data_IF_378085879303
#
_entry.id   IF_378085879303
#
_cell.length_a   1.000
_cell.length_b   1.000
_cell.length_c   1.000
_cell.angle_alpha   90.00
_cell.angle_beta   90.00
_cell.angle_gamma   90.00
#
_symmetry.space_group_name_H-M   'P 1'
#
loop_
_entity.id
_entity.type
_entity.pdbx_description
1 polymer ?
#
# COMPACT_ATOMS: atom_id res chain seq x y z
N UNK A 1 22.19 -37.70 -23.99
CA UNK A 1 21.98 -36.37 -23.48
C UNK A 1 20.23 -36.27 -22.53
N UNK A 2 20.46 -36.39 -21.57
CA UNK A 2 19.05 -35.74 -21.09
C UNK A 2 18.92 -34.34 -20.86
N UNK A 3 18.33 -33.50 -21.68
CA UNK A 3 17.86 -32.28 -20.92
C UNK A 3 16.92 -31.95 -20.07
N UNK A 4 17.61 -32.07 -18.98
CA UNK A 4 16.76 -31.18 -17.37
C UNK A 4 15.80 -29.87 -18.09
N UNK A 5 14.50 -30.51 -17.83
CA UNK A 5 14.03 -28.80 -18.04
C UNK A 5 13.67 -28.39 -16.40
N UNK A 6 14.07 -27.17 -16.42
CA UNK A 6 13.95 -26.64 -15.17
C UNK A 6 12.64 -25.92 -14.92
N UNK A 7 11.33 -26.40 -15.04
CA UNK A 7 9.77 -26.19 -14.24
C UNK A 7 10.12 -25.03 -13.01
N UNK A 8 10.04 -23.75 -13.65
CA UNK A 8 10.27 -23.08 -12.44
C UNK A 8 8.48 -23.06 -12.08
N UNK A 9 8.39 -22.75 -11.07
CA UNK A 9 6.93 -22.56 -10.30
C UNK A 9 6.91 -21.45 -10.14
N UNK A 10 6.04 -20.52 -10.72
CA UNK A 10 5.55 -19.49 -10.20
C UNK A 10 4.71 -19.16 -8.63
N UNK A 11 4.99 -18.78 -7.69
CA UNK A 11 4.70 -18.52 -6.35
C UNK A 11 3.10 -17.01 -6.75
N UNK A 12 2.15 -17.51 -7.33
CA UNK A 12 1.66 -16.18 -7.04
C UNK A 12 1.01 -15.97 -5.74
N UNK A 13 1.90 -15.24 -4.96
CA UNK A 13 1.12 -14.70 -3.95
C UNK A 13 -0.28 -13.68 -4.10
N UNK A 14 -0.95 -13.39 -3.49
CA UNK A 14 -2.45 -12.45 -3.04
C UNK A 14 -1.87 -11.30 -2.94
N UNK A 15 -1.85 -10.50 -3.95
CA UNK A 15 -1.93 -8.91 -3.35
C UNK A 15 -2.45 -8.73 -2.29
N UNK A 16 -1.50 -8.52 -1.33
CA UNK A 16 -1.85 -7.77 0.33
C UNK A 16 -2.38 -6.52 0.21
N UNK A 17 -3.59 -5.95 1.14
CA UNK A 17 -3.79 -4.76 1.08
C UNK A 17 -2.89 -4.22 2.34
N UNK A 18 -2.18 -3.08 1.81
CA UNK A 18 -1.58 -2.09 2.84
C UNK A 18 -2.75 -1.13 3.38
N UNK A 19 -2.74 -1.36 5.22
CA UNK A 19 -3.94 -0.66 5.78
C UNK A 19 -3.78 0.56 5.16
N UNK A 20 -5.15 1.66 4.48
CA UNK A 20 -5.35 2.63 4.42
C UNK A 20 -5.80 2.94 6.18
N UNK A 21 -5.25 4.04 7.30
CA UNK A 21 -6.01 3.88 8.10
C UNK A 21 -7.49 5.09 7.51
N UNK A 22 -8.47 4.83 8.00
CA UNK A 22 -9.86 5.41 7.48
C UNK A 22 -10.06 5.95 6.46
N UNK A 23 -9.23 4.54 5.39
CA UNK A 23 -9.73 5.38 4.02
C UNK A 23 -10.92 5.66 3.74
N UNK A 24 -11.96 5.10 4.29
CA UNK A 24 -13.78 5.40 3.94
C UNK A 24 -13.93 6.34 5.06
N UNK A 25 -13.47 7.40 5.93
CA UNK A 25 -13.55 8.41 6.46
C UNK A 25 -14.74 8.26 7.71
N UNK A 26 -15.37 7.03 8.13
CA UNK A 26 -16.15 6.20 9.01
C UNK A 26 -15.86 6.73 10.79
N UNK A 27 -14.19 7.37 10.67
CA UNK A 27 -14.17 7.87 12.03
C UNK A 27 -14.78 9.19 12.53
N UNK A 28 -15.55 9.99 11.23
CA UNK A 28 -16.27 10.79 10.99
C UNK A 28 -15.30 12.11 11.35
N UNK A 29 -14.24 11.73 11.32
CA UNK A 29 -13.02 12.90 10.66
C UNK A 29 -11.69 12.92 9.80
N UNK A 30 -10.83 13.15 10.10
CA UNK A 30 -9.83 13.05 9.31
C UNK A 30 -8.62 12.30 10.16
N UNK A 31 -9.35 11.19 10.97
CA UNK A 31 -8.53 10.25 12.13
C UNK A 31 -7.23 9.57 11.27
N UNK A 32 -5.98 9.61 11.05
CA UNK A 32 -5.21 9.03 10.09
C UNK A 32 -4.26 10.07 9.01
N UNK A 33 -5.41 11.46 8.91
CA UNK A 33 -5.08 11.46 7.42
C UNK A 33 -4.42 13.46 8.09
N UNK A 34 -3.11 13.09 7.40
CA UNK A 34 -2.57 15.16 7.38
C UNK A 34 -2.92 15.59 6.64
N UNK A 35 -3.54 16.85 7.05
CA UNK A 35 -3.82 18.00 6.07
C UNK A 35 -3.29 19.44 6.37
N UNK A 36 -2.77 19.96 4.85
CA UNK A 36 -2.45 20.79 4.35
C UNK A 36 -3.06 21.85 3.80
N UNK A 37 -2.67 22.50 3.63
CA UNK A 37 -2.89 23.75 1.90
C UNK A 37 -3.76 24.72 2.93
N UNK A 38 -4.72 24.83 1.94
CA UNK A 38 -6.19 25.49 2.71
C UNK A 38 -7.47 24.56 3.39
N UNK A 39 -7.29 24.97 4.00
CA UNK A 39 -8.27 24.58 5.45
C UNK A 39 -9.44 23.97 5.01
N UNK A 40 -10.21 25.77 5.00
CA UNK A 40 -11.52 25.56 4.65
C UNK A 40 -11.96 24.91 3.57
N UNK A 41 -13.52 24.60 3.96
CA UNK A 41 -14.59 23.54 2.97
C UNK A 41 -13.79 22.36 2.82
N UNK A 42 -12.72 21.89 3.89
CA UNK A 42 -12.67 20.79 3.75
C UNK A 42 -13.11 19.75 5.13
N UNK A 43 -14.28 18.89 5.17
CA UNK A 43 -14.76 18.15 6.20
C UNK A 43 -14.83 17.21 5.68
N UNK A 44 -14.98 15.83 6.82
CA UNK A 44 -15.49 14.32 6.60
C UNK A 44 -17.24 14.88 7.38
N UNK A 45 -18.66 14.04 6.45
CA UNK A 45 -19.60 14.39 7.36
C UNK A 45 -20.48 13.60 7.06
N UNK A 46 -21.69 13.54 7.09
CA UNK A 46 -22.53 12.22 6.02
C UNK A 46 -23.83 13.24 5.28
N UNK A 47 -24.12 12.40 4.62
CA UNK A 47 -25.31 12.88 3.07
C UNK A 47 -26.25 14.02 3.61
N UNK A 48 -26.68 13.56 5.24
CA UNK A 48 -27.63 14.76 6.00
C UNK A 48 -27.19 16.38 6.00
N UNK A 49 -26.27 16.68 6.36
CA UNK A 49 -26.05 18.06 6.55
C UNK A 49 -26.20 18.74 5.57
N UNK A 50 -25.42 18.30 4.05
CA UNK A 50 -25.71 18.69 2.93
C UNK A 50 -26.40 19.03 1.47
N UNK A 51 -27.46 17.56 1.93
CA UNK A 51 -28.58 17.62 1.01
C UNK A 51 -27.77 16.94 -0.15
N UNK A 52 -26.57 16.38 -0.29
CA UNK A 52 -26.01 15.57 -1.27
C UNK A 52 -25.11 14.04 -0.83
N UNK A 53 -24.93 13.59 -1.74
CA UNK A 53 -23.98 12.52 -1.71
C UNK A 53 -22.45 12.49 -1.20
N UNK A 54 -22.26 12.99 0.04
CA UNK A 54 -20.84 12.74 0.11
C UNK A 54 -19.97 11.48 0.82
N UNK A 55 -21.00 9.86 1.27
CA UNK A 55 -20.59 9.01 1.26
C UNK A 55 -21.06 8.25 0.33
N UNK A 56 -19.11 7.48 -0.11
CA UNK A 56 -20.06 6.33 -0.85
C UNK A 56 -20.43 5.20 -1.03
N UNK A 57 -20.06 5.02 0.52
CA UNK A 57 -20.23 3.15 1.27
C UNK A 57 -19.89 4.27 2.89
N UNK A 58 -20.86 3.26 3.40
CA UNK A 58 -20.97 3.47 5.09
C UNK A 58 -21.84 4.77 5.50
N UNK A 59 -21.15 5.57 6.50
CA UNK A 59 -21.93 7.04 6.82
C UNK A 59 -21.30 8.14 6.61
N UNK A 60 -20.21 8.08 6.64
CA UNK A 60 -19.18 9.46 6.06
C UNK A 60 -18.55 9.27 4.91
N UNK A 61 -18.27 10.70 4.31
CA UNK A 61 -17.30 10.80 3.37
C UNK A 61 -16.82 12.54 3.28
N UNK A 62 -15.23 12.50 2.73
CA UNK A 62 -14.49 13.58 2.23
C UNK A 62 -15.26 14.63 1.42
N UNK A 63 -15.78 16.16 2.10
CA UNK A 63 -16.05 16.87 1.31
C UNK A 63 -14.86 17.69 1.49
N UNK A 64 -14.34 18.20 -0.24
CA UNK A 64 -13.50 18.84 -0.16
C UNK A 64 -13.51 19.82 -1.14
N UNK A 65 -13.31 20.71 -0.95
CA UNK A 65 -14.10 22.06 -1.43
C UNK A 65 -13.53 23.07 -1.20
N UNK A 66 -12.40 23.47 -0.96
CA UNK A 66 -11.57 24.80 -0.53
C UNK A 66 -11.80 25.98 -2.14
N UNK A 67 -11.73 27.30 -1.87
CA UNK A 67 -12.11 28.00 -2.82
C UNK A 67 -11.13 28.89 -3.64
N UNK A 68 -10.12 28.96 -2.36
CA UNK A 68 -9.56 30.41 -2.55
C UNK A 68 -7.86 29.80 -3.16
N UNK A 69 -7.29 28.72 -2.48
CA UNK A 69 -6.29 27.78 -3.16
C UNK A 69 -6.43 26.22 -3.00
N UNK A 70 -5.48 25.63 -2.69
CA UNK A 70 -5.30 23.99 -3.08
C UNK A 70 -5.42 23.80 -1.65
N UNK A 71 -6.10 23.26 -1.23
CA UNK A 71 -5.89 22.30 -0.06
C UNK A 71 -5.53 20.73 -0.07
N UNK A 72 -4.63 19.66 0.96
CA UNK A 72 -4.34 18.23 0.38
C UNK A 72 -4.64 17.67 1.91
N UNK A 73 -4.94 15.87 1.47
CA UNK A 73 -5.10 15.19 2.82
C UNK A 73 -4.04 14.22 2.40
N UNK A 74 -2.93 13.73 3.22
CA UNK A 74 -1.91 12.86 3.03
C UNK A 74 -1.69 11.79 3.82
N UNK A 75 -1.61 10.89 3.79
CA UNK A 75 -1.11 9.28 4.94
C UNK A 75 0.13 8.76 4.25
N UNK A 76 1.13 8.36 5.02
CA UNK A 76 2.55 7.47 5.33
C UNK A 76 1.93 6.42 4.87
N UNK A 77 1.89 5.48 4.25
CA UNK A 77 2.34 4.50 3.62
C UNK A 77 3.12 3.38 3.89
N UNK A 78 3.29 2.13 4.51
CA UNK A 78 4.85 1.34 4.66
C UNK A 78 4.48 0.62 3.45
N UNK A 79 5.48 0.42 2.57
CA UNK A 79 5.79 -0.30 1.22
C UNK A 79 7.30 -0.80 1.19
N UNK A 80 7.23 -1.57 -0.31
CA UNK A 80 8.70 -1.93 -0.21
C UNK A 80 8.49 -1.42 -1.32
N UNK A 81 10.35 -1.32 -1.71
CA UNK A 81 10.67 -0.54 -2.69
C UNK A 81 10.92 -1.72 -4.05
N UNK A 82 10.74 -1.06 -5.10
CA UNK A 82 10.27 -1.80 -6.19
C UNK A 82 9.24 -3.10 -6.15
N UNK A 83 8.50 -2.60 -5.19
CA UNK A 83 7.20 -3.22 -5.23
C UNK A 83 5.69 -2.57 -5.74
N UNK A 84 5.25 -3.20 -6.90
CA UNK A 84 4.32 -2.44 -7.57
C UNK A 84 2.79 -2.49 -6.55
N UNK A 85 2.15 -1.13 -6.56
CA UNK A 85 0.78 -1.48 -5.84
C UNK A 85 -0.10 -0.55 -6.27
N UNK A 86 -1.68 -1.35 -6.49
CA UNK A 86 -2.35 -0.55 -7.02
C UNK A 86 -3.21 0.39 -5.50
N UNK A 87 -3.66 1.42 -6.53
CA UNK A 87 -4.08 2.64 -5.66
C UNK A 87 -5.47 2.59 -6.05
N UNK A 88 -6.25 2.62 -5.40
CA UNK A 88 -8.40 2.94 -5.50
C UNK A 88 -8.76 3.77 -4.63
N UNK A 89 -9.61 4.20 -5.43
CA UNK A 89 -10.37 5.42 -4.46
C UNK A 89 -11.81 5.76 -5.13
N UNK A 90 -13.35 6.02 -4.77
CA UNK A 90 -14.55 6.66 -4.89
C UNK A 90 -13.86 7.89 -5.45
N UNK A 91 -14.77 8.78 -6.34
CA UNK A 91 -14.50 10.24 -6.55
C UNK A 91 -15.62 10.66 -7.11
N UNK A 92 -16.62 11.82 -6.63
CA UNK A 92 -17.59 12.66 -7.46
C UNK A 92 -17.04 13.88 -7.42
N UNK A 93 -17.75 14.66 -8.65
CA UNK A 93 -18.09 16.47 -8.62
C UNK A 93 -18.85 16.38 -8.75
N UNK A 94 -18.98 17.62 -7.64
CA UNK A 94 -20.27 17.79 -8.07
C UNK A 94 -20.43 19.44 -8.50
N UNK A 95 -19.22 20.11 -8.52
CA UNK A 95 -19.01 21.69 -9.13
C UNK A 95 -18.54 21.38 -10.18
N UNK A 96 -19.45 22.64 -11.28
CA UNK A 96 -18.50 23.07 -12.33
C UNK A 96 -17.64 24.21 -12.54
N UNK A 97 -16.97 24.63 -13.29
CA UNK A 97 -15.99 26.07 -13.42
C UNK A 97 -14.74 25.78 -13.34
N UNK A 98 -14.67 26.42 -12.20
CA UNK A 98 -12.96 25.99 -11.22
C UNK A 98 -12.74 25.18 -10.64
N UNK A 99 -12.48 24.13 -10.91
CA UNK A 99 -11.93 22.99 -9.90
C UNK A 99 -10.32 22.28 -10.29
N UNK A 100 -10.16 21.61 -9.33
CA UNK A 100 -8.53 20.77 -9.24
C UNK A 100 -8.80 19.46 -8.59
N UNK A 101 -8.47 18.45 -8.94
CA UNK A 101 -7.74 17.39 -8.16
C UNK A 101 -7.11 16.62 -8.75
N UNK A 102 -5.87 15.83 -7.56
CA UNK A 102 -4.71 15.22 -7.96
C UNK A 102 -4.52 13.96 -7.19
N UNK A 103 -4.16 13.12 -7.73
CA UNK A 103 -4.26 12.05 -6.75
C UNK A 103 -2.28 11.67 -6.92
N UNK A 104 -1.35 11.86 -5.58
CA UNK A 104 0.01 11.13 -5.96
C UNK A 104 0.46 10.16 -5.24
N UNK A 105 1.13 9.04 -5.51
CA UNK A 105 1.32 7.69 -5.10
C UNK A 105 3.08 8.15 -4.68
N UNK A 106 3.71 8.77 -4.46
CA UNK A 106 5.67 8.61 -4.16
C UNK A 106 5.79 9.42 -5.39
N UNK A 107 4.75 10.22 -6.15
CA UNK A 107 5.94 11.24 -7.39
C UNK A 107 5.13 10.23 -8.60
N UNK A 108 4.19 8.89 -7.91
CA UNK A 108 3.28 8.77 -9.10
C UNK A 108 1.95 9.25 -9.03
N UNK A 109 1.67 10.04 -10.14
CA UNK A 109 0.54 11.00 -10.25
C UNK A 109 -0.66 10.04 -11.42
N UNK A 110 -1.78 9.89 -10.34
CA UNK A 110 -2.66 8.88 -10.75
C UNK A 110 -3.88 9.75 -11.45
N UNK A 111 -5.00 9.67 -11.42
CA UNK A 111 -6.09 10.93 -11.90
C UNK A 111 -5.57 12.60 -11.94
N UNK A 112 -5.62 13.35 -12.61
CA UNK A 112 -5.32 14.90 -12.67
C UNK A 112 -6.66 15.08 -13.17
N UNK A 113 -7.72 16.30 -12.34
CA UNK A 113 -8.67 17.04 -12.87
C UNK A 113 -8.74 18.33 -12.97
N UNK A 114 -9.04 18.96 -14.00
CA UNK A 114 -9.05 20.65 -13.69
C UNK A 114 -9.88 21.15 -14.98
N UNK A 115 -10.50 22.06 -14.39
CA UNK A 115 -11.86 22.44 -14.68
C UNK A 115 -13.00 21.21 -15.13
N UNK A 116 -13.15 20.24 -14.33
CA UNK A 116 -13.55 18.68 -14.84
C UNK A 116 -15.23 19.20 -14.83
N UNK A 117 -15.98 18.66 -15.76
CA UNK A 117 -17.67 18.71 -15.65
C UNK A 117 -17.87 17.65 -13.98
N UNK A 118 -18.95 18.22 -13.59
CA UNK A 118 -19.62 17.03 -12.58
C UNK A 118 -20.08 15.84 -13.12
N UNK A 119 -19.09 14.87 -12.06
CA UNK A 119 -19.95 13.34 -12.46
C UNK A 119 -20.55 13.04 -11.05
N UNK A 120 -21.34 11.79 -10.99
CA UNK A 120 -21.13 10.87 -9.87
C UNK A 120 -19.85 10.02 -9.46
N UNK A 121 -20.32 9.25 -7.96
CA UNK A 121 -19.15 8.42 -7.91
C UNK A 121 -18.79 7.34 -9.04
N UNK A 122 -17.48 7.76 -9.14
CA UNK A 122 -16.88 6.40 -10.27
C UNK A 122 -15.39 6.26 -9.49
N UNK A 123 -15.39 4.71 -9.33
CA UNK A 123 -13.91 4.22 -9.32
C UNK A 123 -13.12 4.61 -9.87
N UNK A 124 -11.93 5.10 -9.29
CA UNK A 124 -10.61 5.52 -10.11
C UNK A 124 -9.49 4.47 -10.18
N UNK A 125 -8.19 4.09 -10.47
CA UNK A 125 -7.30 3.27 -9.74
C UNK A 125 -6.40 3.46 -11.07
N UNK A 126 -5.06 3.37 -10.40
CA UNK A 126 -3.68 3.28 -10.80
C UNK A 126 -2.64 2.58 -10.33
N UNK A 127 -1.82 1.83 -11.08
CA UNK A 127 -0.32 1.52 -10.18
C UNK A 127 0.39 2.06 -10.25
N UNK A 128 1.51 1.80 -9.46
CA UNK A 128 2.69 2.92 -8.97
C UNK A 128 3.63 1.85 -8.33
N UNK A 129 4.85 1.89 -8.92
CA UNK A 129 5.67 1.72 -7.59
C UNK A 129 6.58 2.21 -6.91
N UNK A 130 6.54 1.86 -5.95
CA UNK A 130 7.30 2.14 -4.59
C UNK A 130 8.96 2.39 -4.87
N UNK A 131 9.02 3.26 -4.00
CA UNK A 131 10.98 3.68 -4.14
C UNK A 131 11.30 3.57 -3.02
N UNK A 132 10.48 3.69 -2.04
CA UNK A 132 11.13 3.48 -0.68
C UNK A 132 10.24 2.53 0.15
N UNK A 133 10.68 2.72 1.61
CA UNK A 133 9.82 1.67 2.58
C UNK A 133 8.56 2.41 3.30
N UNK A 134 8.56 3.74 2.66
CA UNK A 134 7.63 4.95 3.26
C UNK A 134 6.84 5.61 1.98
N UNK A 135 5.82 5.33 1.46
CA UNK A 135 5.75 6.07 0.53
C UNK A 135 4.14 6.82 0.52
N UNK A 136 4.47 8.15 0.71
CA UNK A 136 2.92 9.35 0.72
C UNK A 136 2.03 8.70 -0.48
N UNK A 137 1.18 8.66 0.37
CA UNK A 137 -0.35 8.91 -1.01
C UNK A 137 -0.87 10.31 -0.22
N UNK A 138 -1.65 10.83 -1.27
CA UNK A 138 -1.84 12.60 -1.30
C UNK A 138 -2.66 12.54 -2.49
N UNK A 139 -3.81 13.35 -1.87
CA UNK A 139 -5.07 13.77 -2.24
C UNK A 139 -4.91 15.52 -2.56
N UNK A 140 -4.82 16.08 -3.90
CA UNK A 140 -4.50 17.75 -3.27
C UNK A 140 -5.92 17.70 -4.48
N UNK A 141 -6.90 18.96 -3.71
CA UNK A 141 -8.44 19.37 -4.37
C UNK A 141 -8.60 20.98 -4.12
N UNK A 142 -9.19 21.29 -5.05
CA UNK A 142 -9.72 22.87 -5.16
C UNK A 142 -11.20 22.50 -5.63
N UNK A 143 -12.11 23.57 -5.46
CA UNK A 143 -13.35 23.50 -6.06
C UNK A 143 -14.63 24.56 -5.53
N UNK A 144 -14.90 25.23 -6.61
CA UNK A 144 -15.57 26.85 -6.48
C UNK A 144 -16.63 26.77 -7.57
N UNK A 145 -18.26 26.96 -6.75
CA UNK A 145 -17.93 26.94 -5.14
C UNK A 145 -18.83 25.64 -4.68
N UNK A 146 -18.36 24.83 -5.39
CA UNK A 146 -18.97 22.84 -5.12
C UNK A 146 -17.61 22.14 -4.35
N UNK A 147 -17.86 21.06 -4.63
CA UNK A 147 -17.18 19.90 -3.84
C UNK A 147 -16.46 18.51 -4.26
N UNK A 148 -15.63 18.53 -4.59
CA UNK A 148 -15.21 16.69 -4.72
C UNK A 148 -15.68 16.20 -3.25
N UNK A 149 -16.42 14.99 -3.85
CA UNK A 149 -16.67 13.74 -2.54
C UNK A 149 -15.42 12.92 -2.82
N UNK A 150 -14.75 12.22 -1.86
CA UNK A 150 -13.98 11.08 -2.03
C UNK A 150 -13.94 10.02 -0.97
N UNK A 151 -13.85 9.11 -0.93
CA UNK A 151 -14.35 7.69 -0.38
C UNK A 151 -13.41 6.87 -0.32
N UNK A 152 -13.96 5.47 0.09
CA UNK A 152 -13.43 4.36 0.37
C UNK A 152 -12.18 4.20 -0.44
N UNK A 153 -10.82 4.84 0.30
CA UNK A 153 -9.46 4.86 -0.48
C UNK A 153 -8.96 3.66 0.09
N UNK A 154 -8.61 2.79 -1.34
CA UNK A 154 -7.67 1.44 -0.73
C UNK A 154 -6.01 1.01 -1.73
N UNK A 155 -5.71 0.66 -0.88
CA UNK A 155 -3.94 0.31 -1.48
C UNK A 155 -3.68 -1.09 -1.14
N UNK A 156 -3.60 -1.39 -2.78
CA UNK A 156 -3.43 -3.07 -2.44
C UNK A 156 -1.52 -3.20 -3.31
N UNK A 157 -1.01 -4.50 -2.38
CA UNK A 157 0.01 -4.43 -3.17
C UNK A 157 1.04 -5.54 -2.49
N UNK A 158 2.21 -6.50 -2.57
CA UNK A 158 2.22 -6.29 -3.97
C UNK A 158 1.48 -7.39 -4.80
N UNK A 159 1.34 -6.84 -6.01
CA UNK A 159 0.88 -7.72 -7.04
C UNK A 159 2.19 -8.48 -7.50
N UNK A 160 2.07 -9.96 -7.62
CA UNK A 160 3.59 -10.79 -7.59
C UNK A 160 3.58 -9.81 -8.87
N UNK A 161 5.30 -9.72 -8.70
CA UNK A 161 6.14 -9.16 -10.10
C UNK A 161 5.74 -9.85 -11.31
N UNK A 162 5.15 -9.44 -12.60
CA UNK A 162 5.55 -10.76 -13.99
C UNK A 162 7.04 -11.32 -13.59
N UNK A 163 6.78 -12.54 -13.01
CA UNK A 163 8.28 -13.21 -12.92
C UNK A 163 9.07 -12.32 -14.39
N UNK A 164 10.69 -12.36 -13.57
CA UNK A 164 11.40 -12.15 -14.88
C UNK A 164 12.03 -13.35 -15.52
N UNK A 165 11.60 -13.79 -16.73
CA UNK A 165 12.09 -14.72 -17.10
C UNK A 165 13.43 -14.72 -17.53
N UNK A 166 14.54 -14.41 -16.37
CA UNK A 166 15.75 -13.89 -16.63
C UNK A 166 16.08 -15.67 -16.70
N UNK A 167 16.12 -15.98 -17.87
CA UNK A 167 17.40 -16.99 -17.66
C UNK A 167 18.97 -16.77 -17.86
N UNK A 168 19.40 -16.67 -16.39
CA UNK A 168 20.63 -16.19 -16.32
C UNK A 168 20.71 -15.57 -14.72
N UNK A 169 19.31 -15.39 -14.07
CA UNK A 169 19.71 -14.14 -12.61
C UNK A 169 19.90 -15.50 -12.04
N UNK A 170 21.01 -15.74 -10.91
CA UNK A 170 21.71 -16.46 -9.55
C UNK A 170 20.45 -16.16 -8.73
N UNK A 171 19.81 -17.12 -7.88
CA UNK A 171 19.16 -17.13 -7.06
C UNK A 171 19.20 -16.18 -5.66
N UNK A 172 18.96 -14.63 -5.56
CA UNK A 172 18.71 -14.12 -4.29
C UNK A 172 18.37 -14.58 -3.65
N UNK A 173 18.20 -15.22 -2.51
CA UNK A 173 17.98 -16.02 -1.39
C UNK A 173 17.07 -14.97 -0.14
N UNK A 174 16.14 -14.24 -0.59
CA UNK A 174 15.85 -13.36 0.11
C UNK A 174 15.16 -14.28 1.86
N UNK A 175 16.06 -14.36 2.51
CA UNK A 175 15.68 -14.82 3.77
C UNK A 175 14.62 -13.35 4.96
N UNK A 176 13.22 -14.07 4.80
CA UNK A 176 12.45 -13.46 5.21
C UNK A 176 12.54 -14.58 6.84
N UNK A 177 13.26 -13.55 7.88
CA UNK A 177 13.44 -14.38 8.95
C UNK A 177 12.42 -14.02 9.93
N UNK A 178 12.03 -15.18 10.14
CA UNK A 178 11.33 -16.21 11.26
C UNK A 178 12.24 -16.48 12.25
N UNK A 179 12.29 -16.05 13.78
CA UNK A 179 13.02 -16.47 14.95
C UNK A 179 11.75 -17.12 15.36
N UNK A 180 11.74 -18.67 16.11
CA UNK A 180 11.15 -18.85 16.66
C UNK A 180 11.84 -20.41 17.67
N UNK A 181 12.55 -20.19 18.63
CA UNK A 181 12.91 -21.16 19.74
C UNK A 181 13.55 -22.35 19.41
N UNK A 182 14.66 -22.52 20.23
CA UNK A 182 15.56 -23.48 20.61
C UNK A 182 14.55 -24.41 21.41
N UNK A 183 14.70 -25.45 21.16
CA UNK A 183 14.89 -26.55 22.43
C UNK A 183 15.48 -28.05 21.70
N UNK A 184 16.95 -28.58 21.70
CA UNK A 184 17.57 -29.35 21.67
C UNK A 184 17.09 -30.60 22.05
N UNK A 185 17.11 -31.81 21.75
CA UNK A 185 17.38 -32.86 22.16
C UNK A 185 17.59 -33.82 21.17
N UNK A 186 18.76 -34.46 20.84
CA UNK A 186 19.37 -35.70 19.90
C UNK A 186 20.40 -35.73 20.02
N UNK A 187 21.12 -37.02 19.95
CA UNK A 187 21.62 -38.27 20.45
C UNK A 187 22.91 -38.52 21.43
N UNK A 188 22.41 -39.00 22.32
CA UNK A 188 23.41 -40.13 22.43
C UNK A 188 24.42 -41.42 21.50
N UNK A 189 25.02 -40.92 20.46
CA UNK A 189 26.02 -42.13 20.79
C UNK A 189 27.42 -41.52 20.62
N UNK A 190 28.27 -41.59 21.22
CA UNK A 190 29.41 -41.52 20.65
C UNK A 190 30.24 -43.01 21.24
N UNK A 191 30.29 -43.59 19.79
CA UNK A 191 31.85 -44.71 19.82
C UNK A 191 32.59 -44.07 19.05
N UNK A 192 34.05 -43.78 19.68
CA UNK A 192 35.03 -43.89 19.00
C UNK A 192 36.17 -44.07 19.82
N UNK A 193 37.19 -45.26 19.81
CA UNK A 193 38.20 -45.37 20.46
C UNK A 193 39.46 -44.33 20.16
N UNK A 194 40.03 -44.23 21.61
CA UNK A 194 41.65 -43.80 21.66
C UNK A 194 42.22 -44.70 22.81
N UNK A 195 42.88 -45.40 22.59
CA UNK A 195 44.75 -45.18 22.12
C UNK A 195 45.50 -45.71 23.48
N UNK A 196 45.97 -46.83 23.56
CA UNK A 196 47.35 -47.19 23.70
C UNK A 196 48.28 -46.23 25.05
N UNK A 197 48.47 -46.97 26.11
CA UNK A 197 49.38 -46.30 26.64
C UNK A 197 50.19 -47.54 27.41
N UNK A 198 51.41 -47.85 27.13
CA UNK A 198 52.15 -48.10 27.53
C UNK A 198 53.03 -49.69 28.34
N UNK A 199 54.14 -50.31 27.93
CA UNK A 199 54.44 -51.57 28.47
C UNK A 199 55.40 -50.77 30.28
N UNK A 200 55.62 -51.83 30.67
CA UNK A 200 56.22 -51.64 32.09
C UNK A 200 56.02 -52.67 33.27
N UNK A 201 56.29 -53.65 33.52
CA UNK A 201 57.96 -54.60 33.42
C UNK A 201 57.70 -55.98 34.41
N UNK A 202 58.54 -57.04 34.51
CA UNK A 202 58.31 -58.28 34.85
C UNK A 202 58.84 -58.40 36.42
N UNK A 203 58.07 -58.86 37.30
CA UNK A 203 58.27 -59.44 38.85
C UNK A 203 57.50 -60.88 38.93
#
# INVERSE_FOLDING_TARGET
MFKTAIISVALILPAAAIPVVNGGFESGDFTGWTRDGDPYFTYVDTDANFGTTLAHSGTYGAYLGPIQFQGSISQDLATVPGATYEISYWLANLGNGDNYFSVDFGGTVGKLFVNSTPFGYTRFSFFAVASAAVTPLTFTFKNVPETWTLDDIAVDGPDPAPELNTAGALPVVMFASLMLGLLTSRRQTQGSMAVSTRPGRPG
#
